data_IF_880219362905
#
_entry.id   IF_880219362905
#
_cell.length_a   1.000
_cell.length_b   1.000
_cell.length_c   1.000
_cell.angle_alpha   90.00
_cell.angle_beta   90.00
_cell.angle_gamma   90.00
#
_symmetry.space_group_name_H-M   'P 1'
#
loop_
_entity.id
_entity.type
_entity.pdbx_description
1 polymer ?
#
# COMPACT_ATOMS: atom_id res chain seq x y z
N UNK A 1 15.05 11.03 14.47
CA UNK A 1 13.70 11.66 14.87
C UNK A 1 12.17 11.47 13.81
N UNK A 2 12.06 10.48 14.59
CA UNK A 2 10.87 9.76 13.78
C UNK A 2 9.48 10.67 14.04
N UNK A 3 8.80 10.21 12.82
CA UNK A 3 7.48 11.18 13.08
C UNK A 3 6.12 10.27 12.34
N UNK A 4 5.99 8.74 12.47
CA UNK A 4 5.35 8.17 11.97
C UNK A 4 4.39 8.11 12.03
N UNK A 5 3.39 8.30 10.85
CA UNK A 5 2.04 8.50 10.85
C UNK A 5 0.90 8.11 11.56
N UNK A 6 -0.34 9.83 11.83
CA UNK A 6 -1.46 9.52 12.60
C UNK A 6 -2.20 8.88 11.60
N UNK A 7 -2.33 7.42 11.41
CA UNK A 7 -3.46 6.81 10.34
C UNK A 7 -4.43 7.49 11.55
N UNK A 8 -5.58 8.38 10.58
CA UNK A 8 -6.91 8.77 10.91
C UNK A 8 -7.95 7.72 11.32
N UNK A 9 -8.45 7.98 12.87
CA UNK A 9 -9.64 7.59 13.11
C UNK A 9 -10.65 6.68 12.17
N UNK A 10 -10.95 5.59 11.66
CA UNK A 10 -11.54 5.35 10.65
C UNK A 10 -13.29 5.34 11.46
N UNK A 11 -14.12 5.75 11.02
CA UNK A 11 -15.69 5.91 11.34
C UNK A 11 -16.72 4.61 10.26
N UNK A 12 -17.12 3.89 10.92
CA UNK A 12 -18.37 3.14 10.20
C UNK A 12 -19.43 3.99 10.12
N UNK A 13 -20.12 4.18 9.28
CA UNK A 13 -21.16 4.61 8.75
C UNK A 13 -22.61 3.36 8.58
N UNK A 14 -23.64 3.44 9.12
CA UNK A 14 -24.75 2.69 9.24
C UNK A 14 -26.24 3.40 9.30
N UNK A 15 -26.80 2.97 8.18
CA UNK A 15 -28.14 3.78 8.58
C UNK A 15 -28.78 3.25 8.63
N UNK A 16 -30.01 3.85 9.57
CA UNK A 16 -31.27 2.73 10.21
C UNK A 16 -32.66 2.88 9.23
N UNK A 17 -33.26 2.22 10.15
CA UNK A 17 -35.20 2.03 9.44
C UNK A 17 -35.94 3.53 8.74
N UNK A 18 -35.33 4.78 9.48
CA UNK A 18 -35.82 5.88 9.63
C UNK A 18 -34.88 6.57 8.65
N UNK A 19 -34.22 5.81 8.13
CA UNK A 19 -33.06 6.83 7.56
C UNK A 19 -31.99 7.74 7.97
N UNK A 20 -31.48 7.72 8.76
CA UNK A 20 -31.23 8.58 9.62
C UNK A 20 -29.31 7.39 9.83
N UNK A 21 -27.95 8.38 9.84
CA UNK A 21 -26.83 8.06 9.59
C UNK A 21 -26.32 7.90 11.40
N UNK A 22 -26.79 6.50 11.65
CA UNK A 22 -25.74 6.26 12.82
C UNK A 22 -24.04 6.31 12.99
N UNK A 23 -23.24 7.05 13.39
CA UNK A 23 -21.93 7.03 13.45
C UNK A 23 -21.67 6.35 14.73
N UNK A 24 -21.03 4.92 13.85
CA UNK A 24 -20.42 4.14 15.04
C UNK A 24 -19.08 4.34 15.30
N UNK A 25 -18.32 4.25 16.12
CA UNK A 25 -17.25 4.36 16.43
C UNK A 25 -16.44 2.75 16.62
N UNK A 26 -16.33 1.85 15.48
CA UNK A 26 -15.40 0.76 15.30
C UNK A 26 -14.38 0.62 14.61
N UNK A 27 -14.03 -0.32 14.92
CA UNK A 27 -12.64 -0.49 14.47
C UNK A 27 -12.62 -1.50 13.02
N UNK A 28 -12.02 -1.02 11.98
CA UNK A 28 -12.47 -1.41 11.14
C UNK A 28 -11.36 -2.56 10.85
N UNK A 29 -11.73 -3.80 10.80
CA UNK A 29 -11.01 -5.01 10.88
C UNK A 29 -10.24 -5.12 9.01
N UNK A 30 -9.11 -5.56 8.80
CA UNK A 30 -8.70 -5.43 7.73
C UNK A 30 -9.57 -6.75 6.89
N UNK A 31 -9.32 -6.07 5.43
CA UNK A 31 -9.61 -7.54 4.53
C UNK A 31 -9.72 -8.67 4.64
N UNK A 32 -8.71 -9.24 5.18
CA UNK A 32 -7.72 -9.83 5.49
C UNK A 32 -7.73 -10.96 6.49
N UNK A 33 -8.01 -10.33 7.43
CA UNK A 33 -8.95 -10.42 8.70
C UNK A 33 -10.52 -10.95 9.08
N UNK A 34 -11.14 -10.15 8.27
CA UNK A 34 -12.16 -10.29 7.74
C UNK A 34 -12.63 -11.55 6.94
N UNK A 35 -11.67 -11.91 5.93
CA UNK A 35 -11.90 -13.22 5.50
C UNK A 35 -11.44 -14.04 6.27
N UNK A 36 -10.33 -14.32 7.06
CA UNK A 36 -9.66 -15.59 7.98
C UNK A 36 -10.92 -15.82 9.04
N UNK A 37 -11.70 -14.16 9.32
CA UNK A 37 -12.84 -15.34 10.15
C UNK A 37 -13.77 -16.08 9.91
N UNK A 38 -14.05 -15.54 8.57
CA UNK A 38 -15.26 -16.07 7.50
C UNK A 38 -14.77 -17.65 7.10
N UNK A 39 -13.77 -17.78 6.84
CA UNK A 39 -13.07 -18.90 6.70
C UNK A 39 -12.69 -19.92 7.94
N UNK A 40 -12.76 -19.36 9.19
CA UNK A 40 -12.71 -19.97 10.57
C UNK A 40 -14.07 -20.68 10.86
N UNK A 41 -15.41 -20.13 10.19
CA UNK A 41 -16.86 -20.03 10.72
C UNK A 41 -16.72 -21.18 9.71
N UNK A 42 -16.17 -21.81 8.79
CA UNK A 42 -16.85 -22.68 7.53
C UNK A 42 -15.75 -24.10 7.70
N UNK A 43 -15.13 -24.31 9.17
CA UNK A 43 -14.12 -25.50 9.79
C UNK A 43 -15.36 -26.98 10.12
N UNK A 44 -16.21 -26.16 10.86
CA UNK A 44 -17.33 -27.48 11.44
C UNK A 44 -18.19 -27.77 10.35
N UNK A 45 -18.01 -28.41 9.03
CA UNK A 45 -18.70 -29.04 8.04
C UNK A 45 -17.52 -30.04 7.31
N UNK A 46 -17.60 -30.99 7.41
CA UNK A 46 -17.26 -32.16 6.22
C UNK A 46 -16.02 -32.06 5.75
N UNK A 47 -15.05 -33.56 6.36
CA UNK A 47 -13.61 -33.66 6.38
C UNK A 47 -13.49 -35.01 5.03
N UNK A 48 -13.79 -34.85 4.04
CA UNK A 48 -12.58 -35.75 3.15
C UNK A 48 -11.29 -35.49 2.69
N UNK A 49 -10.38 -36.08 2.77
CA UNK A 49 -8.68 -35.55 2.50
C UNK A 49 -7.45 -35.39 1.37
N UNK A 50 -7.07 -34.65 1.13
CA UNK A 50 -6.38 -33.96 -0.15
C UNK A 50 -5.21 -35.14 -0.01
N UNK A 51 -4.39 -35.74 -1.10
CA UNK A 51 -3.71 -36.33 -1.87
C UNK A 51 -2.32 -35.56 -2.04
N UNK A 52 -1.46 -36.16 -1.23
CA UNK A 52 -0.02 -35.68 -1.61
C UNK A 52 0.43 -36.00 -3.09
N UNK A 53 1.07 -34.82 -3.62
CA UNK A 53 1.91 -35.54 -4.91
C UNK A 53 3.50 -35.71 -4.57
N UNK A 54 3.59 -36.74 -5.57
CA UNK A 54 5.29 -37.36 -5.19
C UNK A 54 5.44 -37.24 -6.37
N UNK A 55 6.79 -36.05 -6.64
CA UNK A 55 6.93 -35.74 -7.87
C UNK A 55 7.97 -37.22 -8.53
N UNK A 56 8.55 -37.18 -9.68
CA UNK A 56 9.10 -38.27 -10.44
C UNK A 56 10.87 -37.76 -10.15
N UNK A 57 11.54 -39.07 -9.87
CA UNK A 57 12.85 -38.66 -9.99
C UNK A 57 13.42 -39.68 -11.33
N UNK A 58 14.13 -38.60 -11.91
CA UNK A 58 15.15 -39.49 -13.49
C UNK A 58 16.25 -40.52 -13.45
N UNK A 59 16.47 -41.15 -14.00
CA UNK A 59 16.99 -42.79 -13.90
C UNK A 59 18.65 -42.25 -14.63
N UNK A 60 19.36 -42.45 -13.94
CA UNK A 60 20.69 -42.39 -14.32
C UNK A 60 20.84 -44.12 -14.80
N UNK A 61 22.11 -43.59 -16.23
CA UNK A 61 22.74 -44.36 -17.15
C UNK A 61 24.00 -44.87 -16.83
N UNK A 62 24.23 -45.90 -17.19
CA UNK A 62 25.69 -46.95 -17.01
C UNK A 62 25.40 -48.17 -17.37
N UNK A 63 25.89 -49.12 -17.76
CA UNK A 63 27.15 -49.33 -18.90
C UNK A 63 26.74 -50.65 -19.32
N UNK A 64 27.01 -51.00 -20.74
CA UNK A 64 27.71 -52.12 -21.28
C UNK A 64 28.78 -51.50 -21.83
N UNK A 65 29.74 -52.43 -22.14
CA UNK A 65 29.58 -53.76 -23.18
C UNK A 65 30.74 -54.35 -22.73
N UNK A 66 31.46 -55.30 -23.44
CA UNK A 66 32.20 -56.49 -24.17
C UNK A 66 32.19 -57.92 -23.79
N UNK A 67 32.23 -58.82 -25.36
CA UNK A 67 33.10 -59.04 -25.98
C UNK A 67 34.46 -59.45 -25.14
N UNK A 68 33.95 -60.97 -25.71
CA UNK A 68 35.36 -62.00 -25.56
C UNK A 68 34.94 -62.88 -26.58
N UNK A 69 36.32 -62.88 -27.78
CA UNK A 69 36.92 -63.81 -28.55
C UNK A 69 37.78 -64.62 -28.71
N UNK A 70 37.53 -66.08 -28.53
CA UNK A 70 38.37 -67.00 -29.80
C UNK A 70 37.68 -68.01 -30.58
N UNK A 71 37.77 -67.82 -31.49
CA UNK A 71 39.17 -68.68 -32.43
C UNK A 71 39.31 -70.26 -31.86
N UNK A 72 39.07 -71.45 -32.71
CA UNK A 72 39.66 -71.51 -33.94
C UNK A 72 38.98 -72.61 -34.68
N UNK A 73 39.42 -72.75 -36.14
CA UNK A 73 39.50 -73.65 -36.90
C UNK A 73 38.50 -74.96 -37.32
N UNK A 74 37.76 -74.78 -38.43
CA UNK A 74 37.35 -76.56 -39.72
C UNK A 74 37.58 -77.60 -38.94
N UNK A 75 36.01 -78.09 -39.64
CA UNK A 75 36.49 -78.92 -40.62
C UNK A 75 34.83 -79.42 -41.30
N UNK A 76 34.79 -79.78 -42.75
CA UNK A 76 34.18 -80.25 -43.90
C UNK A 76 33.78 -81.49 -43.57
N UNK A 77 32.32 -81.76 -43.65
CA UNK A 77 31.10 -82.37 -43.74
C UNK A 77 31.10 -83.55 -43.21
N UNK A 78 29.42 -83.74 -42.34
CA UNK A 78 28.96 -84.86 -43.09
C UNK A 78 28.00 -84.76 -42.56
N UNK A 79 26.58 -84.86 -42.69
CA UNK A 79 25.13 -84.97 -42.42
C UNK A 79 25.09 -85.46 -40.75
N UNK A 80 24.40 -85.34 -40.51
CA UNK A 80 23.44 -85.88 -40.01
C UNK A 80 22.16 -84.33 -39.46
N UNK A 81 21.03 -84.44 -39.95
CA UNK A 81 19.74 -84.32 -40.02
C UNK A 81 19.83 -83.83 -38.65
N UNK A 82 19.86 -82.74 -37.83
CA UNK A 82 19.24 -82.19 -36.73
C UNK A 82 17.89 -82.03 -36.90
N UNK A 83 17.20 -83.16 -36.26
CA UNK A 83 16.37 -82.14 -36.59
C UNK A 83 15.64 -81.29 -34.92
N UNK A 84 15.32 -80.43 -35.15
CA UNK A 84 15.06 -79.24 -34.03
C UNK A 84 14.72 -80.22 -32.49
N UNK A 85 15.50 -79.96 -31.75
CA UNK A 85 15.11 -80.76 -30.72
C UNK A 85 14.29 -80.58 -30.32
N UNK A 86 13.05 -80.61 -29.15
CA UNK A 86 11.89 -80.85 -29.17
C UNK A 86 12.17 -79.59 -27.80
N UNK A 87 12.90 -79.08 -27.03
CA UNK A 87 13.34 -77.73 -26.39
C UNK A 87 13.59 -76.88 -27.41
N UNK A 88 14.19 -77.23 -28.74
CA UNK A 88 14.19 -75.79 -29.88
C UNK A 88 13.29 -75.49 -30.38
N UNK A 89 11.96 -76.19 -30.81
CA UNK A 89 10.66 -76.06 -31.41
C UNK A 89 9.79 -75.60 -30.10
N UNK A 90 10.02 -76.06 -29.12
CA UNK A 90 9.38 -75.21 -27.67
C UNK A 90 9.67 -73.78 -27.99
N UNK A 91 10.95 -73.30 -27.67
CA UNK A 91 11.69 -71.96 -27.67
C UNK A 91 10.59 -71.08 -28.81
N UNK A 92 10.66 -71.49 -29.80
CA UNK A 92 10.43 -70.81 -31.32
C UNK A 92 8.92 -70.68 -30.72
N UNK A 93 8.35 -71.84 -30.64
CA UNK A 93 6.67 -71.72 -30.22
C UNK A 93 6.55 -70.22 -29.07
N UNK A 94 6.94 -70.50 -27.95
CA UNK A 94 7.15 -69.55 -26.86
C UNK A 94 7.02 -67.88 -28.19
N UNK A 95 8.24 -68.16 -28.90
CA UNK A 95 8.59 -66.62 -29.39
C UNK A 95 7.85 -65.85 -30.26
N UNK A 96 6.45 -66.83 -31.09
CA UNK A 96 6.07 -67.03 -31.69
C UNK A 96 4.42 -66.07 -31.01
N UNK A 97 4.11 -66.53 -29.95
CA UNK A 97 3.28 -66.32 -28.72
C UNK A 97 3.77 -65.10 -28.07
N UNK A 98 4.95 -64.63 -27.68
CA UNK A 98 5.24 -63.23 -27.45
C UNK A 98 5.35 -62.53 -28.62
N UNK A 99 5.91 -62.55 -29.47
CA UNK A 99 5.47 -61.89 -30.39
C UNK A 99 3.97 -61.57 -31.22
N UNK A 100 3.25 -62.52 -31.00
CA UNK A 100 1.44 -61.82 -30.90
C UNK A 100 1.26 -61.43 -29.67
N UNK A 101 1.49 -61.65 -28.49
CA UNK A 101 1.36 -60.91 -27.55
C UNK A 101 1.41 -58.99 -27.42
N UNK A 102 2.82 -59.44 -28.20
CA UNK A 102 3.45 -57.84 -27.93
C UNK A 102 2.68 -57.02 -29.26
N UNK A 103 1.94 -57.79 -30.66
CA UNK A 103 1.65 -56.95 -31.52
C UNK A 103 -0.20 -56.91 -31.28
N UNK A 104 -0.14 -57.52 -30.49
CA UNK A 104 -2.07 -57.28 -29.39
C UNK A 104 -1.83 -56.20 -28.71
N UNK A 105 -0.55 -56.08 -28.27
CA UNK A 105 -1.07 -54.74 -27.03
C UNK A 105 -0.45 -53.50 -27.97
N UNK A 106 0.48 -53.25 -28.74
CA UNK A 106 0.77 -52.44 -29.36
C UNK A 106 -0.63 -52.11 -30.94
N UNK A 107 -1.59 -53.14 -31.46
CA UNK A 107 -2.97 -52.88 -31.56
C UNK A 107 -4.05 -52.12 -30.65
N UNK A 108 -4.06 -52.53 -29.36
CA UNK A 108 -4.67 -51.98 -28.46
C UNK A 108 -4.41 -50.43 -27.87
N UNK A 109 -2.84 -49.95 -28.12
CA UNK A 109 -2.38 -48.96 -27.96
C UNK A 109 -2.69 -48.08 -28.87
N UNK A 110 -2.58 -48.18 -30.33
CA UNK A 110 -3.18 -47.50 -31.31
C UNK A 110 -4.83 -47.45 -31.31
N UNK A 111 -5.31 -48.27 -31.00
CA UNK A 111 -7.00 -47.89 -30.81
C UNK A 111 -7.16 -46.80 -29.52
N UNK A 112 -6.29 -47.10 -28.86
CA UNK A 112 -6.56 -46.30 -27.19
C UNK A 112 -5.88 -45.09 -27.91
N UNK A 113 -5.07 -44.20 -29.10
CA UNK A 113 -4.49 -43.48 -29.49
C UNK A 113 -5.29 -42.62 -30.00
N UNK A 114 -5.71 -43.61 -31.25
CA UNK A 114 -7.13 -43.48 -31.95
C UNK A 114 -8.54 -42.47 -31.51
N UNK A 115 -8.83 -43.48 -30.28
CA UNK A 115 -10.12 -42.85 -29.74
C UNK A 115 -9.67 -41.67 -28.69
N UNK A 116 -8.54 -41.36 -28.52
CA UNK A 116 -7.85 -40.53 -27.64
C UNK A 116 -8.12 -39.11 -28.55
N UNK A 117 -7.07 -39.59 -29.87
CA UNK A 117 -7.52 -38.07 -30.90
C UNK A 117 -9.03 -38.00 -31.74
N UNK A 118 -9.32 -39.14 -31.30
CA UNK A 118 -10.83 -39.51 -32.22
C UNK A 118 -11.93 -37.98 -31.52
N UNK A 119 -11.43 -37.80 -30.63
CA UNK A 119 -12.03 -36.07 -30.42
C UNK A 119 -11.85 -35.16 -31.57
N UNK A 120 -13.36 -34.97 -32.18
CA UNK A 120 -13.20 -34.78 -33.58
C UNK A 120 -12.50 -32.88 -33.44
N UNK A 121 -11.62 -32.45 -33.86
CA UNK A 121 -10.88 -31.55 -33.73
C UNK A 121 -11.43 -29.89 -34.07
N UNK A 122 -12.26 -30.29 -35.03
CA UNK A 122 -13.57 -29.92 -35.35
C UNK A 122 -14.22 -28.83 -34.44
N UNK A 123 -14.41 -29.70 -33.83
CA UNK A 123 -15.79 -29.51 -32.86
C UNK A 123 -15.22 -28.84 -31.53
N UNK A 124 -13.88 -29.36 -31.55
CA UNK A 124 -13.26 -28.53 -30.31
C UNK A 124 -13.02 -27.15 -30.65
N UNK A 125 -12.45 -27.11 -31.79
CA UNK A 125 -12.43 -25.94 -32.58
C UNK A 125 -13.62 -24.55 -32.71
N UNK A 126 -14.83 -25.27 -33.53
CA UNK A 126 -16.14 -24.52 -32.83
C UNK A 126 -16.17 -24.17 -31.90
N UNK A 127 -16.17 -25.17 -30.65
CA UNK A 127 -16.63 -25.06 -29.03
C UNK A 127 -15.45 -23.53 -28.71
N UNK A 128 -14.53 -23.77 -29.00
CA UNK A 128 -13.21 -22.95 -28.30
C UNK A 128 -13.84 -21.29 -29.21
N UNK A 129 -14.33 -21.09 -30.39
CA UNK A 129 -14.80 -20.01 -31.08
C UNK A 129 -16.07 -19.11 -30.63
N UNK A 130 -17.04 -20.39 -30.15
CA UNK A 130 -18.33 -19.52 -29.45
C UNK A 130 -17.89 -19.45 -28.21
N UNK A 131 -17.05 -19.85 -27.28
CA UNK A 131 -16.40 -19.61 -26.10
C UNK A 131 -15.94 -17.73 -25.84
N UNK A 132 -14.76 -18.15 -26.72
CA UNK A 132 -14.42 -16.41 -27.29
C UNK A 132 -14.97 -15.56 -27.85
N UNK A 133 -16.22 -15.80 -28.76
CA UNK A 133 -16.91 -14.81 -29.15
C UNK A 133 -18.12 -14.40 -27.34
N UNK A 134 -18.03 -15.61 -27.08
CA UNK A 134 -18.84 -15.19 -25.04
C UNK A 134 -18.43 -14.65 -24.89
N UNK A 135 -16.61 -14.73 -24.96
CA UNK A 135 -16.14 -13.76 -24.07
C UNK A 135 -15.93 -12.43 -24.43
N UNK A 136 -15.86 -12.05 -25.97
CA UNK A 136 -15.43 -11.11 -26.50
C UNK A 136 -17.16 -10.49 -26.21
N UNK A 137 -17.81 -10.82 -25.94
CA UNK A 137 -19.47 -10.01 -26.38
C UNK A 137 -19.49 -9.55 -24.56
N UNK A 138 -19.47 -10.07 -23.38
CA UNK A 138 -19.07 -9.71 -22.45
C UNK A 138 -18.34 -8.36 -21.75
N UNK A 139 -16.79 -8.73 -22.89
CA UNK A 139 -15.83 -7.57 -22.55
C UNK A 139 -16.68 -6.11 -22.96
N UNK A 140 -17.10 -6.91 -24.26
CA UNK A 140 -18.08 -5.60 -24.93
C UNK A 140 -18.79 -4.98 -24.39
N UNK A 141 -19.76 -5.68 -23.32
CA UNK A 141 -21.01 -5.05 -22.58
C UNK A 141 -19.85 -4.22 -21.23
N UNK A 142 -18.88 -5.22 -20.83
CA UNK A 142 -18.09 -4.42 -19.65
C UNK A 142 -17.99 -3.19 -20.11
N UNK A 143 -17.08 -2.94 -20.61
CA UNK A 143 -16.51 -1.72 -21.50
C UNK A 143 -17.67 -0.77 -21.67
N UNK A 144 -18.38 -1.28 -21.83
CA UNK A 144 -19.71 -0.43 -22.19
C UNK A 144 -19.84 0.44 -20.88
N UNK A 145 -20.10 -0.16 -19.85
CA UNK A 145 -20.14 -0.40 -18.55
C UNK A 145 -19.26 0.55 -17.52
N UNK A 146 -17.88 0.46 -17.87
CA UNK A 146 -17.00 1.15 -17.34
C UNK A 146 -16.85 2.95 -17.95
N UNK A 147 -16.94 2.82 -19.41
CA UNK A 147 -17.48 3.70 -19.88
C UNK A 147 -18.71 4.83 -19.19
N UNK A 148 -19.42 4.02 -19.19
CA UNK A 148 -20.62 5.18 -18.36
C UNK A 148 -20.57 5.51 -16.98
N UNK A 149 -19.87 4.61 -15.81
CA UNK A 149 -19.33 4.91 -14.68
C UNK A 149 -17.67 6.15 -14.65
N UNK A 150 -16.80 6.03 -16.19
CA UNK A 150 -16.09 6.94 -15.92
C UNK A 150 -16.59 8.45 -16.28
N UNK A 151 -17.74 8.37 -17.00
CA UNK A 151 -18.46 9.69 -17.21
C UNK A 151 -19.01 10.09 -16.15
N UNK A 152 -19.76 8.82 -15.58
CA UNK A 152 -20.41 9.61 -14.02
C UNK A 152 -19.37 10.20 -12.57
N UNK A 153 -18.45 8.99 -12.80
CA UNK A 153 -17.31 9.63 -11.85
C UNK A 153 -16.72 10.95 -12.14
N UNK A 154 -16.57 11.40 -14.01
CA UNK A 154 -15.68 12.49 -14.21
C UNK A 154 -16.67 13.94 -14.06
N UNK A 155 -18.34 13.89 -14.34
CA UNK A 155 -19.09 14.49 -13.64
C UNK A 155 -19.12 14.93 -12.30
N UNK A 156 -19.29 13.90 -11.42
CA UNK A 156 -18.88 13.96 -9.33
C UNK A 156 -17.85 14.90 -9.40
N UNK A 157 -16.45 14.62 -10.14
CA UNK A 157 -15.13 15.24 -9.99
C UNK A 157 -15.22 16.38 -10.26
N UNK A 158 -15.89 17.09 -11.23
CA UNK A 158 -16.18 18.05 -11.62
C UNK A 158 -16.72 18.50 -10.71
N UNK A 159 -17.96 18.68 -10.10
CA UNK A 159 -19.15 19.30 -9.83
C UNK A 159 -18.33 19.23 -8.03
N UNK A 160 -17.59 18.55 -7.55
CA UNK A 160 -17.04 18.81 -6.52
C UNK A 160 -15.73 19.56 -6.42
N UNK A 161 -14.98 19.59 -7.43
CA UNK A 161 -13.94 20.64 -7.19
C UNK A 161 -14.30 22.04 -7.65
N UNK A 162 -15.57 21.72 -8.28
CA UNK A 162 -16.21 23.70 -8.21
C UNK A 162 -16.89 23.97 -6.87
N UNK A 163 -17.16 22.88 -6.54
CA UNK A 163 -18.04 23.51 -4.51
C UNK A 163 -16.73 23.71 -3.76
N UNK A 164 -15.69 22.76 -4.16
CA UNK A 164 -14.35 23.48 -3.02
C UNK A 164 -13.89 24.35 -3.83
N UNK A 165 -13.71 24.46 -4.94
CA UNK A 165 -12.90 26.19 -5.15
C UNK A 165 -14.06 27.43 -5.07
N UNK A 166 -15.63 27.11 -5.19
CA UNK A 166 -16.13 27.73 -4.37
C UNK A 166 -16.13 28.26 -3.00
N UNK A 167 -16.27 27.36 -1.95
CA UNK A 167 -15.88 27.18 -0.70
C UNK A 167 -14.33 27.73 -0.50
N UNK A 168 -13.51 27.54 -1.08
CA UNK A 168 -12.15 28.04 -0.70
C UNK A 168 -12.26 29.61 -0.97
N UNK A 169 -12.94 29.98 -1.87
CA UNK A 169 -12.89 31.52 -2.72
C UNK A 169 -13.36 32.19 -2.06
N UNK A 170 -14.84 31.67 -1.11
CA UNK A 170 -15.60 32.39 -0.03
C UNK A 170 -14.93 32.61 0.96
N UNK A 171 -13.49 31.39 1.72
CA UNK A 171 -13.20 31.36 2.55
C UNK A 171 -11.85 32.43 2.96
N UNK A 172 -11.07 32.37 1.41
CA UNK A 172 -10.11 33.31 1.51
C UNK A 172 -10.92 34.96 1.23
N UNK A 173 -12.06 35.40 0.85
CA UNK A 173 -12.69 36.43 0.42
C UNK A 173 -12.89 36.68 2.16
N UNK A 174 -13.48 36.14 2.99
CA UNK A 174 -13.88 36.31 4.16
C UNK A 174 -12.50 36.37 5.34
N UNK A 175 -11.84 36.04 5.21
CA UNK A 175 -10.14 35.69 5.75
C UNK A 175 -8.95 37.02 5.57
N UNK A 176 -9.45 37.53 4.02
CA UNK A 176 -9.37 39.06 4.04
C UNK A 176 -9.89 40.08 4.28
N UNK A 177 -11.33 40.43 4.50
CA UNK A 177 -11.96 41.20 5.00
C UNK A 177 -11.86 41.22 6.74
N UNK A 178 -11.46 40.36 7.10
CA UNK A 178 -11.81 39.82 8.71
C UNK A 178 -9.91 40.81 8.59
N UNK A 179 -9.02 40.92 8.15
CA UNK A 179 -7.91 40.71 8.48
C UNK A 179 -7.99 42.47 8.37
N UNK A 180 -8.25 42.95 7.71
CA UNK A 180 -8.70 44.28 7.19
C UNK A 180 -9.43 44.96 8.30
N UNK A 181 -10.91 44.29 8.76
CA UNK A 181 -11.25 45.17 9.93
C UNK A 181 -10.54 45.25 11.05
N UNK A 182 -9.66 43.92 11.48
CA UNK A 182 -9.09 43.49 11.99
C UNK A 182 -7.82 44.88 12.10
N UNK A 183 -7.40 45.27 10.83
CA UNK A 183 -6.13 46.46 10.84
C UNK A 183 -6.76 47.66 11.15
N UNK A 184 -7.85 47.69 10.53
CA UNK A 184 -8.86 49.29 10.78
C UNK A 184 -9.02 49.35 12.40
N UNK A 185 -9.39 48.34 13.10
CA UNK A 185 -9.98 48.67 14.48
C UNK A 185 -8.41 48.54 15.25
N UNK A 186 -7.44 48.16 14.46
CA UNK A 186 -6.03 48.38 15.40
C UNK A 186 -5.95 49.57 15.52
N UNK A 187 -5.44 50.13 13.95
CA UNK A 187 -5.18 51.40 13.94
C UNK A 187 -6.50 52.72 14.30
N UNK A 188 -7.79 52.40 14.25
CA UNK A 188 -8.51 53.22 15.27
C UNK A 188 -8.11 52.98 16.31
N UNK A 189 -7.55 52.36 17.11
CA UNK A 189 -7.37 52.32 18.59
C UNK A 189 -6.14 52.37 18.74
N UNK A 190 -5.21 52.81 17.96
CA UNK A 190 -4.01 53.24 18.22
C UNK A 190 -4.12 55.18 17.87
N UNK A 191 -5.25 55.61 17.71
CA UNK A 191 -5.34 56.60 17.52
C UNK A 191 -5.88 56.86 18.76
N UNK A 192 -6.55 56.68 19.40
CA UNK A 192 -7.42 57.07 20.85
C UNK A 192 -6.35 56.12 21.93
N UNK A 193 -5.37 55.15 21.60
CA UNK A 193 -4.75 54.88 23.06
C UNK A 193 -3.20 55.64 22.72
N UNK A 194 -3.51 57.22 23.37
CA UNK A 194 -2.16 57.81 23.70
C UNK A 194 -0.92 57.17 23.86
N UNK A 195 -0.33 57.65 23.31
CA UNK A 195 1.29 56.98 23.61
C UNK A 195 1.55 57.47 25.02
N UNK A 196 1.13 56.93 26.23
CA UNK A 196 2.20 57.50 27.39
C UNK A 196 3.40 57.72 27.11
N UNK A 197 3.66 59.23 26.68
CA UNK A 197 5.11 59.71 26.79
C UNK A 197 5.48 60.34 28.27
N UNK A 198 5.81 58.91 28.54
CA UNK A 198 6.17 59.05 30.42
C UNK A 198 7.75 59.95 29.74
N UNK A 199 7.58 61.53 30.48
CA UNK A 199 8.80 62.62 30.62
C UNK A 199 9.33 61.89 31.83
N UNK A 200 10.37 61.33 32.31
CA UNK A 200 11.23 61.31 32.98
C UNK A 200 11.40 62.21 34.07
N UNK A 201 11.13 61.50 35.15
CA UNK A 201 11.05 62.78 36.09
C UNK A 201 12.34 62.72 37.04
N UNK A 202 12.47 64.68 37.05
CA UNK A 202 13.88 65.03 37.44
C UNK A 202 14.55 64.72 36.48
N UNK A 203 14.76 64.73 34.99
CA UNK A 203 15.15 64.89 33.65
C UNK A 203 16.63 65.85 34.13
N UNK A 204 16.29 66.48 34.45
CA UNK A 204 17.20 68.02 34.24
C UNK A 204 18.37 67.91 35.23
N UNK A 205 18.10 67.41 36.78
CA UNK A 205 18.75 66.94 38.02
C UNK A 205 19.00 65.99 37.90
N UNK A 206 18.69 65.16 36.83
CA UNK A 206 19.20 63.37 36.67
C UNK A 206 20.53 63.94 35.66
N UNK A 207 20.50 64.84 34.74
CA UNK A 207 21.60 64.99 33.64
C UNK A 207 22.85 65.76 33.87
N UNK A 208 22.29 66.99 35.07
CA UNK A 208 23.25 67.70 35.71
C UNK A 208 24.28 66.77 37.05
N UNK A 209 23.37 65.83 37.42
CA UNK A 209 23.95 64.65 38.24
C UNK A 209 25.23 64.04 37.77
N UNK A 210 24.80 63.57 36.73
CA UNK A 210 25.67 62.43 35.85
C UNK A 210 26.40 63.37 34.98
N UNK A 211 26.24 64.54 34.91
CA UNK A 211 27.95 65.25 34.31
C UNK A 211 28.69 65.56 34.96
N UNK A 212 27.92 66.09 36.78
CA UNK A 212 28.89 66.78 37.97
C UNK A 212 30.02 65.52 37.84
N UNK A 213 29.97 64.11 38.05
CA UNK A 213 30.05 62.81 38.61
C UNK A 213 31.45 62.54 37.24
N UNK A 214 31.05 62.88 35.94
CA UNK A 214 31.90 62.63 34.76
C UNK A 214 33.25 63.81 34.68
N UNK A 215 32.75 65.23 34.81
CA UNK A 215 33.49 66.35 34.99
C UNK A 215 34.53 66.20 36.49
N UNK A 216 34.37 65.66 37.55
CA UNK A 216 34.95 65.47 39.13
C UNK A 216 35.01 64.30 39.88
N UNK A 217 35.44 63.04 38.57
CA UNK A 217 35.75 61.83 39.01
C UNK A 217 36.51 61.55 40.23
N UNK A 218 37.31 62.35 40.52
CA UNK A 218 38.27 61.84 41.84
C UNK A 218 37.74 62.52 42.95
N UNK A 219 36.54 63.65 43.03
CA UNK A 219 35.81 64.63 43.91
C UNK A 219 34.83 64.45 43.34
N UNK A 220 34.05 63.45 43.77
CA UNK A 220 33.04 63.24 43.66
C UNK A 220 31.86 63.78 44.79
N UNK A 221 32.25 63.73 45.85
CA UNK A 221 31.80 64.75 47.33
C UNK A 221 31.23 65.98 46.55
N UNK A 222 32.31 66.95 45.86
CA UNK A 222 31.29 67.87 45.47
C UNK A 222 29.96 67.62 44.51
N UNK A 223 29.74 66.79 44.06
CA UNK A 223 28.38 66.36 44.12
C UNK A 223 27.24 66.15 44.30
N UNK A 224 27.69 66.49 45.92
CA UNK A 224 26.80 65.48 47.07
C UNK A 224 25.44 66.56 47.18
N UNK A 225 25.38 67.98 46.92
CA UNK A 225 24.31 68.48 47.00
C UNK A 225 23.51 68.45 45.68
N UNK A 226 23.43 68.26 44.64
CA UNK A 226 23.20 67.91 43.44
C UNK A 226 22.87 66.71 43.78
N UNK A 227 22.90 65.75 44.43
CA UNK A 227 22.51 64.22 44.69
C UNK A 227 21.58 64.06 45.66
N UNK A 228 21.50 65.16 46.61
CA UNK A 228 20.47 65.75 47.87
C UNK A 228 19.25 66.18 46.85
N UNK A 229 19.43 66.79 46.10
CA UNK A 229 18.57 68.12 45.40
C UNK A 229 17.49 66.57 44.56
N UNK A 230 18.23 65.89 43.93
CA UNK A 230 17.93 64.90 42.65
C UNK A 230 17.03 63.72 43.42
N UNK A 231 17.64 63.31 44.80
CA UNK A 231 16.85 62.32 45.45
C UNK A 231 15.62 63.03 46.25
N UNK A 232 15.76 64.26 46.52
CA UNK A 232 14.47 65.14 47.14
C UNK A 232 13.23 64.94 46.12
N UNK A 233 13.87 65.27 44.38
CA UNK A 233 12.88 65.20 43.57
C UNK A 233 12.30 64.15 43.13
N UNK A 234 12.93 62.97 43.23
CA UNK A 234 12.44 61.69 43.38
C UNK A 234 11.61 61.23 44.33
N UNK A 235 11.70 61.31 45.47
CA UNK A 235 11.09 60.99 46.90
C UNK A 235 9.77 61.88 46.61
N UNK A 236 9.48 63.26 45.68
CA UNK A 236 8.45 64.05 46.40
C UNK A 236 8.01 63.46 44.63
N UNK A 237 8.55 63.00 43.87
CA UNK A 237 7.73 62.83 43.17
C UNK A 237 6.72 61.41 43.20
N UNK A 238 7.69 60.24 43.76
CA UNK A 238 7.01 59.07 44.34
C UNK A 238 5.84 59.19 45.12
N UNK A 239 6.13 60.45 46.08
CA UNK A 239 4.38 60.51 46.98
C UNK A 239 3.94 61.07 46.05
N UNK A 240 3.83 61.95 45.51
CA UNK A 240 2.61 62.69 44.50
C UNK A 240 1.88 62.00 43.73
N UNK A 241 2.80 60.31 43.08
CA UNK A 241 2.40 59.75 42.25
C UNK A 241 1.66 58.68 42.61
N UNK A 242 1.51 58.61 44.64
CA UNK A 242 0.88 57.35 45.10
C UNK A 242 -0.28 57.94 45.32
N UNK A 243 -0.39 59.44 45.38
CA UNK A 243 -1.69 60.24 45.88
C UNK A 243 -2.43 60.92 45.12
N UNK A 244 -1.92 60.30 43.53
CA UNK A 244 -3.50 60.97 42.28
C UNK A 244 -3.84 59.86 41.83
N UNK A 245 -3.90 58.63 42.23
CA UNK A 245 -4.66 57.28 41.77
C UNK A 245 -5.92 57.04 42.78
N UNK A 246 -6.40 58.11 43.42
CA UNK A 246 -7.65 58.11 43.77
C UNK A 246 -8.75 58.49 43.16
#
# INVERSE_FOLDING_TARGET
>A
MGGAGSRGRSVSFGRDEEERIRVLRGVRLSEDVVNRMKESSSVWGESKPHVMDTGPQRPTREKSPHVGTAEDRSHQEDHPDHQPTEAEEDLYKRFEREQAMVQEELERLARLERRATSENPNLALLREQAMTDQERQRTKQLAKQLQKKELDLKQLGAFYKEQLGLLQKKNAELYKMSTQQLHDAATTAETHVKRRIYEPVCARLQSEILRCYREKGDHTLSCADLAKEYRGCVQTAQKNLLMSHG
#
